data_IF_553115540127
#
_entry.id   IF_553115540127
#
_cell.length_a   1.000
_cell.length_b   1.000
_cell.length_c   1.000
_cell.angle_alpha   90.00
_cell.angle_beta   90.00
_cell.angle_gamma   90.00
#
_symmetry.space_group_name_H-M   'P 1'
#
loop_
_entity.id
_entity.type
_entity.pdbx_description
1 polymer ?
#
# COMPACT_ATOMS: atom_id res chain seq x y z
N UNK A 1 1.31 1.21 -10.22
CA UNK A 1 0.85 0.85 -8.71
C UNK A 1 -0.52 -0.25 -8.58
N UNK A 2 -0.32 -1.31 -8.39
CA UNK A 2 -1.46 -2.68 -8.08
C UNK A 2 -1.68 -3.09 -6.32
N UNK A 3 -2.50 -2.39 -5.44
CA UNK A 3 -2.13 -3.19 -4.24
C UNK A 3 -3.36 -4.37 -4.66
N UNK A 4 -2.69 -5.22 -4.26
CA UNK A 4 -3.65 -6.94 -4.02
C UNK A 4 -3.41 -6.84 -3.07
N UNK A 5 -5.18 -7.20 -2.38
CA UNK A 5 -5.48 -7.63 -1.02
C UNK A 5 -6.30 -8.04 -1.21
N UNK A 6 -6.24 -9.31 -0.24
CA UNK A 6 -7.39 -10.00 -0.37
C UNK A 6 -8.80 -9.60 0.46
N UNK A 7 -9.98 -9.70 0.29
CA UNK A 7 -11.04 -8.93 0.77
C UNK A 7 -11.50 -9.84 2.27
N UNK A 8 -11.51 -9.53 3.02
CA UNK A 8 -12.17 -10.23 4.49
C UNK A 8 -13.81 -10.41 3.81
N UNK A 9 -14.03 -11.65 4.37
CA UNK A 9 -15.48 -12.60 4.01
C UNK A 9 -16.91 -11.12 4.04
N UNK A 10 -16.44 -10.49 4.61
CA UNK A 10 -17.64 -9.80 4.93
C UNK A 10 -18.50 -8.46 3.63
N UNK A 11 -17.53 -8.43 2.34
CA UNK A 11 -17.81 -7.48 1.21
C UNK A 11 -18.21 -8.06 -0.04
N UNK A 12 -19.62 -8.87 -0.23
CA UNK A 12 -19.69 -9.32 -1.50
C UNK A 12 -19.43 -8.14 -2.46
N UNK A 13 -18.58 -8.91 -3.32
CA UNK A 13 -18.02 -8.78 -4.40
C UNK A 13 -19.45 -8.33 -5.52
N UNK A 14 -20.42 -7.00 -5.25
CA UNK A 14 -21.19 -6.51 -6.08
C UNK A 14 -20.55 -6.20 -7.35
N UNK A 15 -21.18 -6.74 -8.47
CA UNK A 15 -20.53 -6.73 -9.78
C UNK A 15 -20.52 -5.71 -10.35
N UNK A 16 -19.81 -4.64 -10.37
CA UNK A 16 -19.32 -3.13 -11.20
C UNK A 16 -19.96 -3.36 -12.81
N UNK A 17 -20.94 -3.22 -13.06
CA UNK A 17 -21.19 -3.18 -14.52
C UNK A 17 -20.70 -1.29 -14.62
N UNK A 18 -20.11 -1.78 -15.73
CA UNK A 18 -19.29 -0.50 -16.30
C UNK A 18 -20.33 0.43 -17.17
N UNK A 19 -20.80 1.44 -16.38
CA UNK A 19 -21.26 2.87 -17.11
C UNK A 19 -20.53 3.68 -17.75
N UNK A 20 -20.15 3.57 -19.03
CA UNK A 20 -19.38 4.54 -20.12
C UNK A 20 -20.49 5.53 -20.01
N UNK A 21 -20.51 7.10 -19.80
CA UNK A 21 -21.22 7.86 -20.71
C UNK A 21 -20.20 9.44 -20.72
N UNK A 22 -20.25 9.20 -22.01
CA UNK A 22 -19.43 10.28 -22.78
C UNK A 22 -20.91 11.35 -23.11
N UNK A 23 -20.88 12.96 -22.57
CA UNK A 23 -21.01 13.94 -23.44
C UNK A 23 -22.61 14.28 -23.31
N UNK A 24 -22.98 15.38 -22.72
CA UNK A 24 -23.62 16.40 -23.42
C UNK A 24 -24.77 16.64 -24.00
N UNK A 25 -25.96 17.81 -23.48
CA UNK A 25 -26.40 18.60 -24.18
C UNK A 25 -28.33 18.02 -24.00
N UNK A 26 -28.87 19.28 -24.16
CA UNK A 26 -30.22 19.47 -24.62
C UNK A 26 -31.82 19.16 -24.06
N UNK A 27 -32.38 20.52 -23.95
CA UNK A 27 -33.53 20.51 -23.31
C UNK A 27 -35.08 19.87 -24.26
N UNK A 28 -36.24 19.63 -23.45
CA UNK A 28 -37.66 19.76 -23.69
C UNK A 28 -38.47 18.19 -23.95
N UNK A 29 -39.53 18.75 -23.22
CA UNK A 29 -40.58 18.42 -23.38
C UNK A 29 -41.43 16.91 -23.40
N UNK A 30 -42.22 16.34 -21.97
CA UNK A 30 -42.77 15.11 -22.52
C UNK A 30 -44.08 15.04 -23.02
N UNK A 31 -45.42 14.79 -23.10
CA UNK A 31 -45.68 13.09 -22.45
C UNK A 31 -46.41 12.21 -23.11
N UNK A 32 -46.50 10.85 -23.10
CA UNK A 32 -47.66 9.72 -22.76
C UNK A 32 -47.48 8.53 -22.92
N UNK A 33 -48.54 7.76 -21.96
CA UNK A 33 -49.13 6.75 -22.52
C UNK A 33 -48.24 4.82 -21.98
N UNK A 34 -49.14 4.81 -20.79
CA UNK A 34 -49.89 3.44 -20.36
C UNK A 34 -49.55 1.74 -20.46
N UNK A 35 -49.70 0.76 -19.37
CA UNK A 35 -50.11 -0.46 -19.10
C UNK A 35 -48.34 -0.81 -18.93
N UNK A 36 -48.55 -2.38 -18.92
CA UNK A 36 -49.23 -3.26 -18.02
C UNK A 36 -48.49 -3.97 -17.18
N UNK A 37 -49.42 -4.61 -16.12
CA UNK A 37 -48.43 -5.03 -15.06
C UNK A 37 -48.57 -6.64 -15.12
N UNK A 38 -47.76 -7.55 -14.35
CA UNK A 38 -47.77 -9.24 -14.48
C UNK A 38 -46.49 -9.61 -14.47
N UNK A 39 -46.11 -10.18 -13.81
CA UNK A 39 -44.87 -11.56 -13.50
C UNK A 39 -43.77 -11.02 -13.50
N UNK A 40 -42.99 -12.26 -12.91
CA UNK A 40 -42.98 -12.91 -11.80
C UNK A 40 -42.05 -13.40 -11.07
N UNK A 41 -42.39 -13.94 -9.85
CA UNK A 41 -40.87 -14.07 -8.82
C UNK A 41 -40.63 -14.87 -9.04
N UNK A 42 -39.22 -15.13 -9.41
CA UNK A 42 -38.30 -16.02 -9.61
C UNK A 42 -37.36 -15.89 -8.21
N UNK A 43 -37.64 -17.19 -7.28
CA UNK A 43 -36.73 -17.35 -6.08
C UNK A 43 -35.46 -17.83 -6.63
N UNK A 44 -34.61 -17.02 -5.87
CA UNK A 44 -33.05 -17.39 -6.42
C UNK A 44 -32.93 -18.24 -5.02
N UNK A 45 -32.57 -19.72 -5.57
CA UNK A 45 -32.25 -21.01 -5.24
C UNK A 45 -30.74 -20.40 -4.10
N UNK A 46 -30.83 -21.03 -2.32
CA UNK A 46 -29.97 -21.09 -1.84
C UNK A 46 -28.82 -22.01 -2.07
N UNK A 47 -27.92 -21.89 -3.36
CA UNK A 47 -26.68 -23.19 -3.48
C UNK A 47 -25.67 -22.49 -2.64
N UNK A 48 -25.43 -23.77 -1.55
CA UNK A 48 -24.13 -23.50 -1.00
C UNK A 48 -23.12 -24.09 -1.91
N UNK A 49 -22.46 -23.33 -2.54
CA UNK A 49 -21.47 -23.15 -3.66
C UNK A 49 -20.20 -22.97 -2.57
N UNK A 50 -19.41 -24.20 -2.25
CA UNK A 50 -18.02 -23.79 -1.60
C UNK A 50 -16.96 -23.52 -3.28
N UNK A 51 -17.47 -22.51 -3.49
CA UNK A 51 -15.84 -21.93 -4.66
C UNK A 51 -15.68 -20.63 -3.80
N UNK A 52 -14.22 -20.34 -3.50
CA UNK A 52 -13.27 -19.70 -3.92
C UNK A 52 -13.16 -18.50 -4.89
N UNK A 53 -14.51 -17.79 -4.77
CA UNK A 53 -14.44 -16.89 -5.82
C UNK A 53 -13.29 -15.83 -5.71
N UNK A 54 -12.91 -15.69 -6.92
CA UNK A 54 -11.40 -14.55 -6.64
C UNK A 54 -12.20 -13.39 -7.27
N UNK A 55 -12.23 -13.11 -5.84
CA UNK A 55 -12.69 -11.36 -6.04
C UNK A 55 -11.43 -10.17 -6.64
N UNK A 56 -11.30 -9.28 -7.31
CA UNK A 56 -10.41 -8.72 -7.98
C UNK A 56 -11.69 -7.16 -7.90
N UNK A 57 -10.87 -6.21 -7.20
CA UNK A 57 -11.46 -4.59 -7.49
C UNK A 57 -10.57 -4.00 -7.73
N UNK A 58 -10.42 -3.34 -8.58
CA UNK A 58 -9.62 -2.43 -9.33
C UNK A 58 -10.15 -0.99 -8.85
N UNK A 59 -9.14 -0.25 -8.56
CA UNK A 59 -9.10 1.07 -8.73
C UNK A 59 -8.70 2.41 -9.10
N UNK A 60 -9.19 3.05 -9.48
CA UNK A 60 -8.29 4.45 -10.20
C UNK A 60 -7.76 5.61 -9.54
N UNK A 61 -8.12 5.33 -7.87
CA UNK A 61 -8.13 6.12 -7.13
C UNK A 61 -6.47 6.58 -6.91
N UNK A 62 -6.35 8.04 -5.91
CA UNK A 62 -4.44 7.83 -5.13
C UNK A 62 -4.31 6.70 -4.33
N UNK A 63 -3.19 6.31 -4.50
CA UNK A 63 -2.90 4.96 -3.30
C UNK A 63 -2.91 5.56 -1.76
N UNK A 64 -2.47 6.89 -1.22
CA UNK A 64 -3.03 7.13 -0.47
C UNK A 64 -4.81 7.47 0.03
N UNK A 65 -5.00 8.32 -1.17
CA UNK A 65 -6.50 7.91 -0.26
C UNK A 65 -6.93 6.99 -0.33
N UNK A 66 -6.90 5.91 -1.10
CA UNK A 66 -7.41 5.00 -1.51
C UNK A 66 -7.39 4.39 -0.28
N UNK A 67 -5.94 3.82 0.63
CA UNK A 67 -5.95 3.41 1.96
C UNK A 67 -6.06 4.01 3.14
N UNK A 68 -6.53 5.35 3.15
CA UNK A 68 -6.99 6.18 3.63
C UNK A 68 -8.57 6.24 4.42
N UNK A 69 -9.01 5.52 3.02
CA UNK A 69 -10.68 5.60 3.29
C UNK A 69 -10.63 4.05 3.40
N UNK A 70 -9.70 3.11 3.61
CA UNK A 70 -9.97 1.95 3.87
C UNK A 70 -9.60 2.02 5.36
N UNK A 71 -8.89 2.76 5.92
CA UNK A 71 -8.16 2.86 6.79
C UNK A 71 -9.71 3.67 8.25
N UNK A 72 -10.47 4.39 7.77
CA UNK A 72 -11.58 4.70 8.24
C UNK A 72 -12.78 4.14 7.97
N UNK A 73 -13.13 2.89 6.93
CA UNK A 73 -13.86 1.70 7.30
C UNK A 73 -13.39 0.63 8.12
N UNK A 74 -12.41 0.96 9.12
CA UNK A 74 -11.83 -0.29 9.54
C UNK A 74 -11.92 -1.38 9.14
N UNK A 75 -11.14 -1.55 7.70
CA UNK A 75 -11.13 -2.51 6.70
C UNK A 75 -9.53 -2.53 5.93
N UNK A 76 -8.85 -3.62 6.79
CA UNK A 76 -7.70 -3.67 6.67
C UNK A 76 -7.03 -4.66 5.98
N UNK A 77 -5.76 -4.85 5.15
CA UNK A 77 -5.33 -5.62 5.00
C UNK A 77 -4.19 -6.92 5.24
N UNK A 78 -4.26 -8.25 4.86
CA UNK A 78 -3.01 -9.18 5.47
C UNK A 78 -1.63 -8.77 4.16
N UNK A 79 -2.01 -8.23 3.43
CA UNK A 79 -0.77 -7.87 2.60
C UNK A 79 -0.68 -6.49 1.98
N UNK A 80 0.43 -5.24 2.21
CA UNK A 80 -0.06 -4.12 1.49
C UNK A 80 1.49 -4.38 0.62
N UNK A 81 1.51 -4.40 -0.69
CA UNK A 81 2.83 -3.75 -1.53
C UNK A 81 2.64 -2.65 -2.32
N UNK A 82 3.66 -2.09 -1.63
CA UNK A 82 3.76 -0.48 -2.19
C UNK A 82 4.92 -0.37 -3.32
N UNK A 83 4.79 -0.58 -4.33
CA UNK A 83 6.11 -0.24 -6.07
C UNK A 83 5.95 1.11 -6.45
N UNK A 84 6.61 1.73 -5.88
CA UNK A 84 6.70 3.03 -6.26
C UNK A 84 8.13 3.91 -7.23
N UNK A 85 8.07 4.76 -8.07
CA UNK A 85 8.81 4.96 -8.87
C UNK A 85 9.62 5.99 -7.76
N UNK A 86 10.89 5.63 -7.70
CA UNK A 86 12.11 6.76 -6.40
C UNK A 86 11.48 6.47 -5.26
N UNK A 87 10.81 7.28 -4.71
CA UNK A 87 10.65 7.10 -2.65
C UNK A 87 9.18 7.04 -2.91
N UNK A 88 9.29 6.18 -1.84
CA UNK A 88 7.48 5.50 -1.32
C UNK A 88 7.57 5.87 -0.37
N UNK A 89 7.98 6.87 0.31
CA UNK A 89 7.76 7.03 2.23
C UNK A 89 6.59 8.07 1.73
N UNK A 90 5.86 8.58 1.02
CA UNK A 90 4.82 9.35 0.68
C UNK A 90 3.72 8.29 0.95
N UNK A 91 3.74 6.93 0.97
CA UNK A 91 3.19 5.95 0.87
C UNK A 91 2.84 5.59 2.52
N UNK A 92 4.15 5.62 3.61
CA UNK A 92 4.37 4.92 4.64
C UNK A 92 2.50 4.95 5.66
N UNK A 93 2.56 6.14 5.79
CA UNK A 93 1.36 6.96 6.46
C UNK A 93 0.13 5.82 6.49
N UNK A 94 -0.15 6.13 4.94
CA UNK A 94 -1.26 5.29 4.86
C UNK A 94 -1.31 3.86 4.87
N UNK A 95 -0.38 3.54 4.28
CA UNK A 95 0.21 2.15 4.82
C UNK A 95 -0.06 1.47 5.83
N UNK A 96 1.07 2.11 6.67
CA UNK A 96 0.97 1.94 8.14
C UNK A 96 -0.43 1.55 9.04
N UNK A 97 -1.14 2.79 8.49
CA UNK A 97 -3.05 3.14 9.21
C UNK A 97 -3.44 1.09 8.63
N UNK A 98 -3.33 1.11 7.49
CA UNK A 98 -4.19 0.36 6.54
C UNK A 98 -4.17 -1.12 6.72
N UNK A 99 -3.09 -1.41 7.32
CA UNK A 99 -2.09 -2.61 7.33
C UNK A 99 -2.38 -3.55 8.63
N UNK A 100 -3.58 -4.32 8.23
CA UNK A 100 -3.90 -5.55 9.61
C UNK A 100 -2.72 -5.92 10.70
N UNK A 101 -2.60 -5.90 11.92
CA UNK A 101 -1.55 -6.22 12.75
C UNK A 101 -1.44 -8.15 12.65
N UNK A 102 -0.31 -8.06 12.39
CA UNK A 102 0.44 -9.76 12.02
C UNK A 102 0.47 -9.17 10.33
N UNK A 103 0.27 -8.65 9.57
CA UNK A 103 -0.13 -8.76 8.26
C UNK A 103 1.27 -7.90 7.67
N UNK A 104 1.83 -8.02 6.52
CA UNK A 104 2.47 -7.81 5.79
C UNK A 104 2.87 -6.86 5.20
N UNK A 105 3.49 -5.63 4.96
CA UNK A 105 3.98 -4.74 4.02
C UNK A 105 5.06 -4.82 3.37
N UNK A 106 5.01 -4.82 2.24
CA UNK A 106 5.84 -5.24 1.04
C UNK A 106 6.31 -3.95 0.46
N UNK A 107 7.35 -3.38 0.27
CA UNK A 107 8.46 -2.19 0.02
C UNK A 107 9.17 -2.37 -1.01
N UNK A 108 9.19 -1.32 -2.40
CA UNK A 108 9.90 -1.12 -3.16
C UNK A 108 10.66 0.01 -3.38
N UNK A 109 11.83 0.27 -3.24
CA UNK A 109 12.48 1.63 -3.60
C UNK A 109 13.31 1.31 -5.20
N UNK A 110 13.10 2.65 -5.94
CA UNK A 110 14.39 2.72 -6.95
C UNK A 110 15.08 3.78 -6.72
N UNK A 111 15.13 4.47 -5.48
CA UNK A 111 15.94 6.15 -5.06
C UNK A 111 17.60 5.27 -5.16
N UNK A 112 18.25 5.15 -6.03
CA UNK A 112 19.93 4.83 -6.31
C UNK A 112 20.42 6.10 -5.75
N UNK A 113 20.24 7.25 -5.73
CA UNK A 113 20.80 8.49 -6.08
C UNK A 113 21.03 8.86 -4.23
N UNK A 114 19.70 8.51 -3.84
CA UNK A 114 19.76 8.97 -1.95
C UNK A 114 20.30 7.63 -1.46
N UNK A 115 20.29 6.29 -1.55
CA UNK A 115 20.72 5.12 -1.24
C UNK A 115 22.59 5.43 -1.01
N UNK A 116 23.04 5.65 -2.56
CA UNK A 116 24.62 6.09 -2.60
C UNK A 116 24.87 6.84 -1.89
N UNK A 117 24.28 7.47 -1.27
CA UNK A 117 24.81 8.89 -0.78
C UNK A 117 25.24 10.19 -1.52
N UNK A 118 24.60 10.27 -2.80
CA UNK A 118 24.74 11.10 -3.69
C UNK A 118 23.25 12.40 -3.38
N UNK A 119 22.74 12.37 -2.80
CA UNK A 119 21.54 12.83 -2.41
C UNK A 119 21.48 12.76 -0.96
N UNK A 120 21.97 13.53 -0.02
CA UNK A 120 22.31 13.52 1.60
C UNK A 120 20.58 13.85 2.06
N UNK A 121 20.41 15.43 1.38
CA UNK A 121 19.18 16.08 2.16
C UNK A 121 18.05 15.25 1.95
N UNK A 122 17.67 14.64 0.85
CA UNK A 122 16.49 13.87 0.26
C UNK A 122 16.84 12.72 1.22
N UNK A 123 17.41 12.49 1.07
CA UNK A 123 17.76 11.21 2.43
C UNK A 123 17.00 11.31 3.80
N UNK A 124 17.47 12.49 4.39
CA UNK A 124 17.46 13.42 5.84
C UNK A 124 15.88 13.15 5.49
N UNK A 125 15.64 14.31 4.50
CA UNK A 125 13.75 14.66 4.65
C UNK A 125 12.92 13.30 4.40
N UNK A 126 13.16 12.65 3.39
CA UNK A 126 12.32 11.47 2.85
C UNK A 126 12.51 10.28 3.69
N UNK A 127 13.73 9.81 4.25
CA UNK A 127 13.72 8.84 4.94
C UNK A 127 14.53 8.76 6.87
N UNK A 128 14.79 9.94 6.73
CA UNK A 128 15.75 10.61 8.29
C UNK A 128 16.34 10.06 8.33
N UNK A 129 17.58 9.58 7.13
CA UNK A 129 18.70 8.72 7.08
C UNK A 129 19.67 9.59 6.09
N UNK A 130 20.95 9.93 7.09
CA UNK A 130 21.69 10.78 6.50
C UNK A 130 23.11 10.25 5.91
N UNK A 131 22.76 9.68 4.32
CA UNK A 131 23.46 8.76 3.71
C UNK A 131 24.89 9.53 3.25
N UNK A 132 25.78 8.64 3.21
CA UNK A 132 26.76 8.84 2.25
C UNK A 132 27.62 8.29 1.44
N UNK A 133 28.32 8.22 0.35
CA UNK A 133 29.02 7.39 -0.50
C UNK A 133 29.69 6.23 0.26
N UNK A 134 29.67 4.69 -0.14
CA UNK A 134 30.65 3.34 0.48
C UNK A 134 30.43 2.60 -0.05
N UNK A 135 31.74 1.52 -0.43
CA UNK A 135 31.39 0.35 -0.55
C UNK A 135 30.22 -0.24 -0.16
N UNK A 136 29.51 -0.39 0.79
CA UNK A 136 28.65 -1.02 0.99
C UNK A 136 27.34 -0.04 0.86
N UNK A 137 27.04 0.97 0.14
CA UNK A 137 25.85 1.80 -0.16
C UNK A 137 24.70 0.26 -1.08
N UNK A 138 24.36 -0.76 -1.19
CA UNK A 138 23.58 -1.76 -1.39
C UNK A 138 22.75 -1.84 0.16
N UNK A 139 23.77 -2.28 1.03
CA UNK A 139 23.43 -2.75 2.38
C UNK A 139 22.81 -1.22 2.75
N UNK A 140 23.61 -0.01 2.85
CA UNK A 140 22.73 1.23 3.16
C UNK A 140 21.61 1.83 3.38
N UNK A 141 20.89 1.78 1.96
CA UNK A 141 19.95 1.67 1.31
C UNK A 141 18.99 0.92 1.42
N UNK A 142 18.99 -0.53 1.96
CA UNK A 142 17.96 -1.45 2.43
C UNK A 142 18.04 -0.73 3.61
N UNK A 143 18.62 -0.46 4.62
CA UNK A 143 18.96 0.12 6.45
C UNK A 143 17.88 1.38 6.33
N UNK A 144 17.96 2.50 4.92
CA UNK A 144 17.39 3.35 4.77
C UNK A 144 16.04 3.47 4.43
N UNK A 145 15.64 2.17 3.72
CA UNK A 145 14.32 1.80 3.99
C UNK A 145 13.25 1.16 4.59
N UNK A 146 14.12 0.19 5.59
CA UNK A 146 14.01 -0.34 6.49
C UNK A 146 13.58 0.54 7.82
N UNK A 147 14.81 1.62 8.10
CA UNK A 147 14.54 2.69 9.36
C UNK A 147 13.49 3.94 9.23
N UNK A 148 13.45 4.15 7.92
CA UNK A 148 12.33 5.44 7.28
C UNK A 148 11.02 4.62 7.70
N UNK A 149 10.93 3.49 7.09
CA UNK A 149 9.48 3.03 7.56
C UNK A 149 8.89 2.32 8.68
N UNK A 150 10.16 1.83 9.35
CA UNK A 150 10.19 1.73 10.86
C UNK A 150 10.20 2.71 11.94
N UNK A 151 10.12 3.84 11.59
CA UNK A 151 10.22 5.62 12.15
C UNK A 151 8.88 6.16 12.36
N UNK A 152 8.34 6.02 10.73
CA UNK A 152 6.86 6.37 10.28
C UNK A 152 6.11 5.42 11.69
N UNK A 153 6.06 4.21 11.58
CA UNK A 153 5.65 3.15 12.49
C UNK A 153 5.37 3.00 13.58
N UNK A 154 6.76 3.70 14.21
CA UNK A 154 6.85 3.81 15.62
C UNK A 154 6.61 4.91 16.21
N UNK A 155 5.71 6.08 15.23
CA UNK A 155 5.00 6.79 15.86
C UNK A 155 3.96 6.93 16.15
N UNK A 156 3.49 5.95 15.37
CA UNK A 156 1.73 5.35 15.57
C UNK A 156 1.42 4.00 16.47
N UNK A 157 2.56 3.72 17.07
CA UNK A 157 2.42 2.20 18.11
C UNK A 157 2.40 1.29 17.37
N UNK A 158 3.08 1.31 16.17
CA UNK A 158 3.23 -0.31 15.50
C UNK A 158 4.85 -0.60 14.98
N UNK A 159 5.09 -1.54 15.43
CA UNK A 159 6.36 -2.14 15.60
C UNK A 159 6.89 -2.84 14.01
N UNK A 160 7.56 -2.03 12.85
CA UNK A 160 7.62 -3.28 11.70
C UNK A 160 8.92 -3.98 11.73
N UNK A 161 8.94 -5.13 11.83
CA UNK A 161 9.87 -6.07 11.75
C UNK A 161 10.23 -7.15 10.33
N UNK A 162 11.55 -6.42 9.89
CA UNK A 162 12.10 -7.37 8.87
C UNK A 162 11.56 -8.83 8.47
N UNK A 163 11.25 -9.48 7.59
CA UNK A 163 11.05 -10.51 7.13
C UNK A 163 12.30 -10.97 6.38
N UNK A 164 12.38 -9.92 5.23
CA UNK A 164 13.87 -10.14 4.55
C UNK A 164 13.97 -8.49 4.00
N UNK A 165 15.56 -8.43 3.42
CA UNK A 165 15.23 -7.48 2.46
C UNK A 165 16.60 -7.81 0.93
N UNK A 166 16.32 -7.50 -0.34
CA UNK A 166 16.87 -8.03 -0.96
C UNK A 166 17.39 -6.32 -2.08
N UNK A 167 18.28 -6.36 -2.50
CA UNK A 167 19.08 -5.60 -3.29
C UNK A 167 19.01 -5.90 -4.54
N UNK A 168 18.60 -5.43 -5.93
CA UNK A 168 19.02 -5.71 -7.40
C UNK A 168 19.37 -5.27 -8.04
N UNK A 169 20.45 -5.46 -8.74
CA UNK A 169 21.54 -4.25 -9.95
C UNK A 169 20.90 -3.78 -10.91
N UNK A 170 20.06 -4.62 -11.64
CA UNK A 170 19.63 -4.06 -13.03
C UNK A 170 18.37 -3.08 -12.45
N UNK A 171 19.11 -1.68 -12.08
CA UNK A 171 18.56 -0.36 -11.66
C UNK A 171 18.69 -1.07 -9.99
N UNK A 172 19.04 0.34 -9.71
CA UNK A 172 19.04 -0.01 -7.95
C UNK A 172 17.50 -0.33 -7.33
N UNK A 173 17.09 -1.50 -6.94
CA UNK A 173 16.11 -2.02 -6.80
C UNK A 173 15.93 -2.60 -5.13
N UNK A 174 15.56 -1.86 -4.19
CA UNK A 174 15.36 -2.20 -2.71
C UNK A 174 14.09 -2.54 -2.58
N UNK A 175 13.90 -4.14 -2.07
CA UNK A 175 13.03 -4.75 -1.88
C UNK A 175 13.21 -5.22 -0.50
N UNK A 176 11.55 -4.57 0.38
CA UNK A 176 11.72 -4.77 1.76
C UNK A 176 10.61 -5.72 2.61
N UNK A 177 10.39 -6.98 3.11
CA UNK A 177 9.43 -7.47 3.22
C UNK A 177 9.12 -6.79 5.37
N UNK A 178 8.59 -6.20 5.23
CA UNK A 178 8.00 -5.96 7.14
C UNK A 178 7.02 -6.46 7.78
N UNK A 179 6.88 -6.95 8.77
CA UNK A 179 5.69 -7.05 9.71
C UNK A 179 5.39 -6.70 10.52
N UNK A 180 3.83 -6.03 10.22
CA UNK A 180 3.38 -5.25 11.27
C UNK A 180 2.77 -5.67 12.57
N UNK A 181 3.14 -5.53 13.72
CA UNK A 181 2.88 -5.60 15.23
C UNK A 181 2.20 -4.42 16.05
N UNK A 182 1.18 -4.32 16.72
CA UNK A 182 0.89 -3.55 17.64
C UNK A 182 2.16 -3.51 18.55
N UNK A 183 2.41 -2.19 19.15
CA UNK A 183 3.69 -2.45 20.00
C UNK A 183 3.23 -0.97 21.21
N UNK A 184 3.40 -1.51 22.61
CA UNK A 184 3.18 -0.56 23.40
C UNK A 184 4.44 0.48 23.85
N UNK A 185 5.60 -0.06 23.57
CA UNK A 185 6.87 0.26 23.62
C UNK A 185 7.98 0.08 22.01
N UNK A 186 8.35 0.81 21.92
CA UNK A 186 9.58 1.01 20.87
C UNK A 186 10.88 0.65 21.11
N UNK A 187 11.91 -0.31 21.05
CA UNK A 187 12.87 -0.78 21.71
C UNK A 187 14.36 -0.24 21.25
N UNK A 188 14.78 0.67 22.05
CA UNK A 188 15.96 1.71 20.99
C UNK A 188 17.30 1.11 20.45
N UNK A 189 17.01 -0.65 20.72
CA UNK A 189 18.17 -1.78 20.01
C UNK A 189 17.95 -1.92 18.74
N UNK A 190 16.32 -1.36 18.32
CA UNK A 190 15.87 -1.68 16.63
C UNK A 190 16.75 -0.46 15.91
N UNK A 191 17.23 1.00 16.44
CA UNK A 191 17.28 1.98 15.55
C UNK A 191 18.89 2.17 16.05
N UNK A 192 19.47 2.33 15.05
CA UNK A 192 21.29 3.08 15.18
C UNK A 192 21.72 3.39 13.75
N UNK A 193 22.71 3.88 14.10
CA UNK A 193 23.86 4.84 13.67
C UNK A 193 25.25 3.75 13.00
N UNK A 194 25.43 3.66 11.30
CA UNK A 194 26.71 3.31 10.98
C UNK A 194 27.76 4.83 10.87
N UNK A 195 28.89 4.55 11.71
CA UNK A 195 29.64 5.40 11.01
C UNK A 195 30.99 4.61 9.87
N UNK A 196 31.53 6.01 9.55
CA UNK A 196 32.64 5.28 8.44
C UNK A 196 33.42 6.72 8.15
N UNK A 197 34.80 5.77 8.74
CA UNK A 197 35.89 6.65 8.55
C UNK A 197 36.37 6.86 7.05
N UNK A 198 36.31 7.65 5.98
CA UNK A 198 37.01 8.03 4.83
C UNK A 198 38.35 8.49 4.70
N UNK A 199 38.82 7.56 4.45
CA UNK A 199 40.47 7.50 4.34
C UNK A 199 40.86 8.09 3.29
#
# INVERSE_FOLDING_TARGET
MGAVGNVDKGQKCSDGSAHSSAEGGGDATGPSGGSSGQQGGAGAVDGLGHGSTRCVRISHADANRLLTSLYMRESYYDLIDIDSFGSETMHFPAAVDSIKYGGLLYLTSTDGFTSSGKRPERGLAAYGAYLRATPWANEQGLRMVIGGAVREAASRGVALTPVFSLYSYHGPVFRVMLRARRTAEWPASHYGFVGHCFV
#
